data_IF_141309709906
#
_entry.id   IF_141309709906
#
_cell.length_a   1.000
_cell.length_b   1.000
_cell.length_c   1.000
_cell.angle_alpha   90.00
_cell.angle_beta   90.00
_cell.angle_gamma   90.00
#
_symmetry.space_group_name_H-M   'P 1'
#
loop_
_entity.id
_entity.type
_entity.pdbx_description
1 polymer ?
#
# COMPACT_ATOMS: atom_id res chain seq x y z
N UNK A 1 -20.71 0.27 15.16
CA UNK A 1 -19.78 1.57 14.35
C UNK A 1 -19.48 0.86 13.08
N UNK A 2 -18.99 1.74 11.75
CA UNK A 2 -18.27 1.08 11.13
C UNK A 2 -16.76 2.43 11.02
N UNK A 3 -16.28 1.83 11.55
CA UNK A 3 -14.65 2.50 11.66
C UNK A 3 -14.17 2.18 10.13
N UNK A 4 -14.87 3.42 9.45
CA UNK A 4 -14.01 3.46 8.25
C UNK A 4 -12.59 3.27 8.35
N UNK A 5 -12.43 1.55 8.10
CA UNK A 5 -10.99 0.94 8.24
C UNK A 5 -10.34 1.78 6.74
N UNK A 6 -9.88 2.73 6.04
CA UNK A 6 -8.96 3.29 5.08
C UNK A 6 -8.09 1.92 4.56
N UNK A 7 -8.92 1.57 2.99
CA UNK A 7 -8.67 0.11 2.41
C UNK A 7 -7.07 0.72 1.40
N UNK A 8 -6.28 -0.03 1.41
CA UNK A 8 -5.00 0.48 0.23
C UNK A 8 -5.77 0.48 -0.65
N UNK A 9 -6.92 -0.40 -1.54
CA UNK A 9 -7.69 0.38 -2.35
C UNK A 9 -8.75 1.22 -2.91
N UNK A 10 -8.17 2.18 -1.73
CA UNK A 10 -8.66 3.44 -1.38
C UNK A 10 -7.85 4.59 -1.81
N UNK A 11 -6.09 3.99 -2.17
CA UNK A 11 -5.33 4.88 -2.42
C UNK A 11 -5.10 4.75 -4.00
N UNK A 12 -5.60 5.66 -5.00
CA UNK A 12 -5.43 5.61 -6.25
C UNK A 12 -4.12 5.21 -6.94
N UNK A 13 -4.12 3.97 -7.50
CA UNK A 13 -3.13 3.02 -8.35
C UNK A 13 -2.57 2.06 -7.65
N UNK A 14 -3.67 1.71 -6.14
CA UNK A 14 -3.55 0.04 -6.00
C UNK A 14 -5.07 -0.42 -6.19
N UNK A 15 -4.91 -1.61 -7.36
CA UNK A 15 -5.78 -2.20 -8.10
C UNK A 15 -5.94 -3.55 -7.60
N UNK A 16 -7.11 -4.25 -6.95
CA UNK A 16 -6.87 -5.64 -6.64
C UNK A 16 -6.01 -6.58 -6.55
N UNK A 17 -4.70 -6.69 -8.06
CA UNK A 17 -4.13 -7.31 -8.23
C UNK A 17 -2.67 -6.93 -7.66
N UNK A 18 -2.13 -5.48 -7.20
CA UNK A 18 -1.67 -5.07 -6.33
C UNK A 18 -1.87 -4.94 -4.81
N UNK A 19 -3.76 -5.18 -4.67
CA UNK A 19 -3.81 -5.47 -2.97
C UNK A 19 -3.34 -6.55 -2.75
N UNK A 20 -3.82 -8.10 -3.61
CA UNK A 20 -3.63 -9.02 -3.36
C UNK A 20 -1.61 -9.57 -3.48
N UNK A 21 -0.84 -8.97 -3.94
CA UNK A 21 0.56 -8.99 -3.56
C UNK A 21 1.16 -8.46 -2.59
N UNK A 22 0.23 -6.99 -2.28
CA UNK A 22 0.64 -6.51 -0.75
C UNK A 22 0.19 -7.08 0.22
N UNK A 23 -0.94 -8.05 0.63
CA UNK A 23 -1.21 -8.58 1.40
C UNK A 23 -0.11 -9.78 1.60
N UNK A 24 0.13 -10.57 -0.05
CA UNK A 24 1.47 -11.85 0.55
C UNK A 24 2.35 -10.77 0.99
N UNK A 25 3.11 -9.64 0.93
CA UNK A 25 3.82 -9.41 1.53
C UNK A 25 3.95 -8.87 3.39
N UNK A 26 2.63 -9.15 3.27
CA UNK A 26 2.18 -8.90 4.97
C UNK A 26 1.65 -7.55 5.28
N UNK A 27 1.11 -6.72 4.10
CA UNK A 27 0.52 -5.28 4.49
C UNK A 27 -0.91 -5.55 4.02
N UNK A 28 -1.19 -5.61 4.97
CA UNK A 28 -3.00 -5.91 5.47
C UNK A 28 -3.78 -4.57 5.70
N UNK A 29 -2.95 -3.32 5.31
CA UNK A 29 -3.30 -1.66 5.79
C UNK A 29 -2.65 -0.86 5.93
N UNK A 30 -2.98 0.45 5.89
CA UNK A 30 -2.32 1.72 5.85
C UNK A 30 -1.08 1.57 6.68
N UNK A 31 -1.35 1.12 7.87
CA UNK A 31 0.05 1.39 9.21
C UNK A 31 1.35 0.35 8.21
N UNK A 32 0.82 -0.92 7.79
CA UNK A 32 1.87 -1.50 6.92
C UNK A 32 2.29 -1.00 5.98
N UNK A 33 2.00 -0.16 5.00
CA UNK A 33 2.24 -0.05 3.84
C UNK A 33 3.05 1.64 4.76
N UNK A 34 2.74 1.96 5.74
CA UNK A 34 3.30 3.09 5.63
C UNK A 34 4.71 2.58 6.58
N UNK A 35 5.13 1.26 7.20
CA UNK A 35 6.45 0.77 7.84
C UNK A 35 6.97 0.14 6.80
N UNK A 36 6.74 -0.36 5.94
CA UNK A 36 7.18 -1.07 4.72
C UNK A 36 8.28 -0.12 4.33
N UNK A 37 9.55 -0.48 3.88
CA UNK A 37 10.34 0.47 3.12
C UNK A 37 10.15 -0.17 1.32
N UNK A 38 9.79 1.29 0.74
CA UNK A 38 9.74 1.13 -0.53
C UNK A 38 10.64 0.62 -1.76
N UNK A 39 11.70 0.49 -0.93
CA UNK A 39 12.58 -0.38 -1.99
C UNK A 39 12.50 -1.86 -1.88
N UNK A 40 12.15 -2.42 -0.95
CA UNK A 40 12.18 -4.09 -0.70
C UNK A 40 10.71 -4.20 -1.15
N UNK A 41 9.63 -3.41 -0.92
CA UNK A 41 7.96 -3.62 -0.89
C UNK A 41 8.44 -3.51 -3.04
N UNK A 42 9.16 -2.76 -3.58
CA UNK A 42 9.51 -2.56 -5.34
C UNK A 42 9.99 -4.00 -5.70
N UNK A 43 10.80 -4.50 -5.01
CA UNK A 43 11.93 -5.57 -5.27
C UNK A 43 11.08 -7.01 -5.38
N UNK A 44 9.96 -6.99 -4.38
CA UNK A 44 9.14 -8.07 -4.06
C UNK A 44 7.79 -7.95 -5.30
N UNK A 45 7.66 -7.09 -4.66
CA UNK A 45 6.06 -6.71 -5.99
C UNK A 45 6.58 -6.40 -6.92
N UNK A 46 6.30 -7.41 -8.33
CA UNK A 46 6.58 -7.23 -9.71
C UNK A 46 5.92 -6.36 -10.73
N UNK A 47 6.15 -5.23 -11.11
CA UNK A 47 4.71 -3.84 -11.71
C UNK A 47 4.99 -2.97 -10.56
N UNK A 48 5.27 -2.88 -9.23
CA UNK A 48 4.95 -2.04 -8.66
C UNK A 48 6.60 -1.17 -8.78
N UNK A 49 6.76 0.27 -9.51
CA UNK A 49 7.93 0.85 -8.71
C UNK A 49 7.75 1.84 -7.13
N UNK A 50 9.40 1.84 -6.81
CA UNK A 50 9.43 2.29 -5.58
C UNK A 50 8.77 3.34 -5.47
N UNK A 51 8.62 4.26 -6.48
CA UNK A 51 7.93 6.09 -6.83
C UNK A 51 6.53 5.83 -6.58
N UNK A 52 6.27 4.38 -7.00
CA UNK A 52 4.52 3.98 -6.63
C UNK A 52 4.22 3.83 -5.57
N UNK A 53 5.29 3.35 -4.44
CA UNK A 53 4.99 2.75 -2.95
C UNK A 53 4.97 4.46 -2.00
N UNK A 54 6.43 4.67 -2.68
CA UNK A 54 6.33 6.55 -1.85
C UNK A 54 4.66 7.16 -2.07
N UNK A 55 4.66 7.25 -3.52
CA UNK A 55 3.23 7.94 -3.54
C UNK A 55 2.09 6.83 -2.45
N UNK A 56 1.56 6.04 -3.01
CA UNK A 56 1.20 5.64 -1.96
C UNK A 56 1.07 5.97 -0.10
N UNK A 57 1.83 5.73 0.29
CA UNK A 57 2.69 6.23 1.36
C UNK A 57 2.13 7.85 1.65
N UNK A 58 2.66 8.46 1.24
CA UNK A 58 2.18 9.72 0.58
C UNK A 58 0.79 10.16 1.06
N UNK A 59 -0.03 9.39 0.12
CA UNK A 59 -1.65 9.68 -0.13
C UNK A 59 -2.10 9.04 1.63
N UNK A 60 -1.28 7.88 1.70
CA UNK A 60 -2.16 7.32 3.29
C UNK A 60 -1.92 8.22 4.43
N UNK A 61 -0.87 8.58 4.42
CA UNK A 61 -0.28 9.79 5.73
C UNK A 61 -1.27 10.80 5.43
N UNK A 62 -1.73 11.70 4.01
CA UNK A 62 -2.55 12.50 4.16
C UNK A 62 -3.79 11.72 4.36
N UNK A 63 -4.29 11.11 4.31
CA UNK A 63 -5.66 10.53 4.71
C UNK A 63 -6.06 9.90 6.29
N UNK A 64 -5.26 9.99 7.03
CA UNK A 64 -5.00 9.58 8.82
C UNK A 64 -5.02 10.86 9.10
#
# INVERSE_FOLDING_TARGET
>A
MKDKKLLLTDIKGIGKETLANLNQEGINNIEDLLKVDPKELSSKVSGVSELKIIEWQKIATIKI
#
